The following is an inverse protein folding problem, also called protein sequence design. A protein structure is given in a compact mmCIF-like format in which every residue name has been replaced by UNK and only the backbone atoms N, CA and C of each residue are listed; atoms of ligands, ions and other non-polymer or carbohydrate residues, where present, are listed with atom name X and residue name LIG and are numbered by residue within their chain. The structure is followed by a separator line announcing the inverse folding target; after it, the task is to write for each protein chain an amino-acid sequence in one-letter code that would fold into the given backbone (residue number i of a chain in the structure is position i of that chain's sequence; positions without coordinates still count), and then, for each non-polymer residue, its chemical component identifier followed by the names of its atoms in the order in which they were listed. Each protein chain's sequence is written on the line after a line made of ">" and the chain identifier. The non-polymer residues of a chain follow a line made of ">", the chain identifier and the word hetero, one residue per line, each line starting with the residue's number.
data_IF_420602307690
#
_entry.id   IF_420602307690
#
_cell.length_a   1.000
_cell.length_b   1.000
_cell.length_c   1.000
_cell.angle_alpha   90.00
_cell.angle_beta   90.00
_cell.angle_gamma   90.00
#
_symmetry.space_group_name_H-M   'P 1'
#
loop_
_entity.id
_entity.type
_entity.pdbx_description
1 polymer ?
#
# COMPACT_ATOMS: atom_id res chain seq x y z
N UNK A 1 -2.81 2.07 -4.50
CA UNK A 1 -2.81 1.73 -6.26
C UNK A 1 -4.45 1.59 -6.24
N UNK A 2 -5.24 2.53 -7.14
CA UNK A 2 -6.17 2.09 -7.17
C UNK A 2 -6.50 1.24 -8.15
N UNK A 3 -7.27 0.38 -7.68
CA UNK A 3 -7.25 -0.59 -8.92
C UNK A 3 -8.68 -1.39 -9.03
N UNK A 4 -9.78 -1.07 -8.61
CA UNK A 4 -10.98 -1.07 -9.14
C UNK A 4 -11.29 -0.23 -10.04
N UNK A 5 -12.13 -0.76 -11.25
CA UNK A 5 -12.60 -0.10 -12.26
C UNK A 5 -13.71 1.17 -11.34
N UNK A 6 -13.55 2.37 -10.96
CA UNK A 6 -14.39 3.21 -10.85
C UNK A 6 -14.39 4.02 -11.25
N UNK A 7 -15.69 4.62 -10.98
CA UNK A 7 -15.91 5.99 -12.45
C UNK A 7 -16.31 7.01 -11.26
N UNK A 8 -16.05 8.62 -11.47
CA UNK A 8 -16.54 9.44 -11.04
C UNK A 8 -17.63 9.53 -10.79
N UNK A 9 -18.53 10.01 -9.35
CA UNK A 9 -16.94 10.97 -8.03
C UNK A 9 -16.52 9.93 -7.43
N UNK A 10 -17.07 8.48 -7.48
CA UNK A 10 -16.85 7.42 -6.52
C UNK A 10 -15.28 6.85 -6.19
N UNK A 11 -14.60 7.22 -7.34
CA UNK A 11 -13.12 6.47 -6.95
C UNK A 11 -12.62 6.53 -6.04
N UNK A 12 -12.48 7.97 -5.20
CA UNK A 12 -11.97 8.10 -3.97
C UNK A 12 -11.85 7.36 -2.78
N UNK A 13 -13.11 6.60 -2.71
CA UNK A 13 -13.38 5.55 -2.05
C UNK A 13 -12.86 4.34 -2.12
N UNK A 14 -12.47 4.21 -2.94
CA UNK A 14 -11.21 2.81 -3.56
C UNK A 14 -9.78 2.94 -3.15
N UNK A 15 -9.82 4.43 -2.91
CA UNK A 15 -8.47 4.59 -2.34
C UNK A 15 -8.52 4.55 -0.73
N UNK A 16 -7.32 3.59 -0.44
CA UNK A 16 -7.51 3.11 0.90
C UNK A 16 -6.60 4.10 2.10
N UNK A 17 -5.93 5.31 1.48
CA UNK A 17 -5.67 6.37 1.91
C UNK A 17 -7.00 7.32 2.65
N UNK A 18 -8.09 7.30 1.80
CA UNK A 18 -9.35 8.22 2.37
C UNK A 18 -9.69 7.61 3.61
N UNK A 19 -9.14 6.43 3.97
CA UNK A 19 -9.92 5.93 5.35
C UNK A 19 -8.51 6.18 6.45
N UNK A 20 -7.21 6.81 6.12
CA UNK A 20 -6.19 7.24 7.30
C UNK A 20 -6.22 8.48 7.15
N UNK A 21 -6.68 8.99 8.71
CA UNK A 21 -6.61 10.60 8.97
C UNK A 21 -5.14 11.22 8.64
N UNK A 22 -4.19 10.17 9.30
CA UNK A 22 -2.74 10.76 8.82
C UNK A 22 -2.46 10.90 7.28
N UNK A 23 -2.56 12.40 7.37
CA UNK A 23 -1.58 12.55 5.76
C UNK A 23 -1.06 11.70 4.77
N UNK A 24 -1.54 11.00 3.65
CA UNK A 24 -0.66 10.05 3.19
C UNK A 24 -0.37 10.73 1.54
N UNK A 25 0.33 10.13 0.80
CA UNK A 25 0.52 11.01 -0.68
C UNK A 25 0.69 9.49 -1.46
N UNK A 26 -0.46 8.93 -2.24
CA UNK A 26 -0.63 8.08 -3.47
C UNK A 26 0.51 8.32 -4.15
N UNK A 27 1.31 7.25 -4.33
CA UNK A 27 2.33 7.04 -5.64
C UNK A 27 1.86 5.83 -5.99
N UNK A 28 1.08 5.11 -5.78
CA UNK A 28 0.42 3.53 -6.61
C UNK A 28 0.07 3.66 -7.99
N UNK A 29 0.31 2.82 -8.56
CA UNK A 29 -0.16 3.19 -10.36
C UNK A 29 -0.24 1.62 -10.25
N UNK A 30 -1.63 1.41 -11.43
CA UNK A 30 -2.33 0.01 -11.99
C UNK A 30 -1.24 -0.76 -11.94
N UNK A 31 -1.43 -1.80 -11.91
CA UNK A 31 -0.51 -3.17 -12.92
C UNK A 31 1.26 -3.24 -12.24
N UNK A 32 1.57 -2.40 -11.37
CA UNK A 32 3.11 -2.30 -11.27
C UNK A 32 3.27 -3.48 -10.64
N UNK A 33 4.16 -4.19 -10.79
CA UNK A 33 5.12 -5.48 -10.00
C UNK A 33 6.11 -4.95 -9.21
N UNK A 34 7.04 -5.24 -8.09
CA UNK A 34 7.56 -4.75 -7.42
C UNK A 34 9.10 -4.68 -7.85
N UNK A 35 9.25 -5.25 -9.50
CA UNK A 35 10.43 -4.80 -10.15
C UNK A 35 9.80 -2.81 -10.68
N UNK A 36 8.61 -3.07 -11.48
CA UNK A 36 8.41 -1.52 -11.39
C UNK A 36 8.15 -0.43 -10.24
N UNK A 37 8.28 -1.00 -9.15
CA UNK A 37 8.48 0.27 -8.24
C UNK A 37 9.33 0.26 -7.62
N UNK A 38 10.50 -0.80 -7.85
CA UNK A 38 12.24 -0.79 -7.65
C UNK A 38 13.24 0.75 -8.53
N UNK A 39 12.43 0.21 -10.31
CA UNK A 39 12.66 1.17 -11.06
C UNK A 39 12.55 2.41 -10.33
N UNK A 40 11.05 2.97 -10.55
CA UNK A 40 10.37 4.48 -10.21
C UNK A 40 10.89 4.88 -9.01
N UNK A 41 11.67 4.24 -8.09
CA UNK A 41 11.57 5.33 -6.30
C UNK A 41 12.17 6.04 -6.77
N UNK A 42 13.32 6.39 -7.44
CA UNK A 42 14.47 7.94 -7.50
C UNK A 42 13.01 8.46 -8.29
N UNK A 43 12.53 9.03 -8.97
CA UNK A 43 11.78 9.93 -9.77
C UNK A 43 10.14 10.11 -9.42
N UNK A 44 9.84 8.98 -8.78
CA UNK A 44 8.58 9.26 -7.77
C UNK A 44 8.34 9.51 -6.35
N UNK A 45 9.29 8.50 -5.58
CA UNK A 45 9.35 8.78 -4.23
C UNK A 45 10.56 10.38 -3.54
N UNK A 46 11.80 9.74 -4.24
CA UNK A 46 12.72 10.74 -3.47
C UNK A 46 12.40 12.24 -3.89
N UNK A 47 11.65 12.88 -4.79
CA UNK A 47 11.17 14.03 -4.98
C UNK A 47 10.03 14.82 -3.44
N UNK A 48 10.06 13.52 -2.94
CA UNK A 48 8.57 13.91 -1.75
C UNK A 48 9.49 14.11 0.11
N UNK A 49 10.58 13.40 -0.41
CA UNK A 49 11.29 13.39 0.55
C UNK A 49 10.32 13.08 1.91
N UNK A 50 10.09 11.77 1.77
CA UNK A 50 9.00 10.98 2.99
C UNK A 50 9.89 10.85 3.90
N UNK A 51 9.58 10.49 5.14
CA UNK A 51 9.98 10.24 6.04
C UNK A 51 9.31 8.52 6.79
N UNK A 52 8.35 7.94 5.69
CA UNK A 52 7.59 6.70 5.79
C UNK A 52 7.36 6.72 4.44
N UNK A 53 7.72 5.91 3.70
CA UNK A 53 6.99 4.99 3.09
C UNK A 53 6.32 3.96 2.88
N UNK A 54 5.10 3.50 2.52
CA UNK A 54 4.16 2.75 2.67
C UNK A 54 4.05 1.74 1.60
N UNK A 55 4.29 0.81 1.63
CA UNK A 55 4.76 -0.60 0.56
C UNK A 55 3.78 -2.07 0.50
N UNK A 56 2.28 -1.67 -0.05
CA UNK A 56 2.01 -2.86 -0.75
C UNK A 56 1.76 -3.25 -2.24
N UNK A 57 2.81 -3.99 -1.93
CA UNK A 57 3.41 -4.96 -3.73
C UNK A 57 3.10 -6.08 -3.47
N UNK A 58 3.52 -6.72 -4.46
CA UNK A 58 3.46 -8.27 -4.98
C UNK A 58 2.00 -9.03 -6.04
N UNK A 59 0.90 -8.20 -5.80
CA UNK A 59 0.09 -8.78 -6.03
C UNK A 59 -0.09 -9.28 -7.96
N UNK A 60 0.94 -8.14 -8.36
CA UNK A 60 0.59 -8.35 -9.79
C UNK A 60 1.68 -9.30 -10.89
N UNK A 61 2.93 -9.42 -9.38
CA UNK A 61 3.63 -10.48 -9.19
C UNK A 61 3.90 -11.85 -9.47
N UNK A 62 3.16 -12.20 -8.42
CA UNK A 62 2.47 -13.86 -8.68
C UNK A 62 1.32 -14.20 -9.62
N UNK A 63 0.49 -12.83 -9.23
CA UNK A 63 -0.36 -13.13 -10.16
C UNK A 63 -0.26 -13.39 -11.90
N UNK A 64 0.70 -13.06 -12.62
CA UNK A 64 0.96 -12.84 -13.55
C UNK A 64 2.72 -14.09 -13.30
N UNK A 65 2.76 -14.80 -12.63
CA UNK A 65 3.69 -16.03 -12.65
C UNK A 65 5.37 -15.17 -12.07
N UNK A 66 5.72 -14.26 -11.68
CA UNK A 66 7.14 -13.89 -11.08
C UNK A 66 6.84 -14.51 -9.45
N UNK A 67 7.99 -14.70 -9.49
CA UNK A 67 8.22 -16.04 -8.61
C UNK A 67 8.40 -15.29 -7.19
N UNK A 68 8.19 -15.62 -6.40
CA UNK A 68 7.79 -15.03 -5.00
C UNK A 68 9.25 -14.21 -4.22
N UNK A 69 10.22 -15.58 -4.87
CA UNK A 69 11.84 -14.95 -4.54
C UNK A 69 12.63 -13.95 -5.25
N UNK A 70 11.83 -13.45 -6.52
CA UNK A 70 12.17 -12.27 -6.82
C UNK A 70 11.82 -11.19 -6.71
N UNK A 71 10.46 -11.29 -6.55
CA UNK A 71 9.49 -9.88 -5.66
C UNK A 71 10.33 -9.76 -4.23
N UNK A 72 10.85 -10.55 -3.80
CA UNK A 72 11.09 -10.36 -1.99
C UNK A 72 12.45 -9.98 -2.71
N UNK A 73 13.95 -10.25 -3.77
CA UNK A 73 14.42 -9.35 -3.74
C UNK A 73 14.57 -8.02 -4.33
N UNK A 74 13.55 -7.57 -5.13
CA UNK A 74 13.03 -6.58 -5.32
C UNK A 74 12.64 -5.64 -3.72
N UNK A 75 11.75 -6.01 -2.88
CA UNK A 75 11.18 -5.61 -1.69
C UNK A 75 12.60 -5.27 -1.01
N UNK A 76 13.52 -6.55 -0.69
CA UNK A 76 14.30 -6.04 -0.47
C UNK A 76 15.59 -4.79 -0.55
N UNK A 77 15.34 -4.85 -2.17
CA UNK A 77 15.95 -3.51 -2.51
C UNK A 77 15.61 -2.49 -2.42
N UNK A 78 14.39 -2.31 -1.98
CA UNK A 78 13.43 -1.25 -1.69
C UNK A 78 13.58 -0.67 -0.34
N UNK A 79 13.51 -1.83 0.50
CA UNK A 79 14.00 -1.34 1.79
C UNK A 79 15.38 -0.65 1.91
N UNK A 80 16.38 -1.27 1.43
CA UNK A 80 17.64 -0.68 1.28
C UNK A 80 17.97 0.39 0.56
N UNK A 81 17.14 0.53 -0.36
CA UNK A 81 17.26 2.26 -0.85
C UNK A 81 16.54 3.34 0.43
N UNK A 82 15.09 2.64 1.09
CA UNK A 82 14.97 3.45 2.01
C UNK A 82 15.64 4.12 2.73
N UNK A 83 16.18 3.01 3.40
CA UNK A 83 17.62 2.73 4.87
C UNK A 83 18.68 4.19 4.12
N UNK A 84 18.95 4.12 2.96
CA UNK A 84 20.18 4.91 2.21
C UNK A 84 19.54 6.20 2.31
N UNK A 85 18.70 6.21 2.16
CA UNK A 85 17.81 7.81 1.96
C UNK A 85 17.20 8.34 3.36
N UNK A 86 17.39 7.64 4.46
CA UNK A 86 16.62 7.84 5.72
C UNK A 86 15.24 7.84 5.94
N UNK A 87 14.46 6.76 4.95
CA UNK A 87 13.43 6.64 4.56
C UNK A 87 12.63 5.45 5.79
N UNK A 88 11.74 5.50 6.42
CA UNK A 88 11.43 4.24 7.14
C UNK A 88 10.05 3.61 6.13
N UNK A 89 10.58 2.43 5.79
CA UNK A 89 9.88 1.54 4.90
C UNK A 89 8.32 0.47 5.96
N UNK A 90 7.35 0.73 5.74
CA UNK A 90 6.15 -0.15 6.11
C UNK A 90 5.92 -1.13 5.41
N UNK A 91 5.90 -2.25 4.91
CA UNK A 91 5.62 -3.26 4.39
C UNK A 91 4.01 -3.91 4.94
N UNK A 92 3.05 -3.42 3.99
CA UNK A 92 1.70 -4.42 4.13
C UNK A 92 1.65 -5.92 3.23
N UNK A 93 0.95 -7.15 3.71
CA UNK A 93 1.11 -7.91 2.84
C UNK A 93 0.49 -7.94 2.16
N UNK A 94 0.77 -8.66 0.92
CA UNK A 94 0.18 -8.55 -0.44
C UNK A 94 -1.22 -9.35 -0.44
N UNK A 95 -2.43 -9.11 -0.42
CA UNK A 95 -3.62 -9.82 -0.12
C UNK A 95 -4.11 -10.99 -1.46
N UNK A 96 -4.54 -11.89 -0.83
CA UNK A 96 -4.85 -12.97 -1.79
C UNK A 96 -5.81 -12.30 -3.19
N UNK A 97 -5.97 -13.20 -3.96
CA UNK A 97 -7.17 -13.24 -5.37
C UNK A 97 -7.85 -14.50 -4.90
N UNK A 98 -9.02 -14.19 -5.50
CA UNK A 98 -10.09 -15.04 -6.13
C UNK A 98 -9.93 -15.44 -7.83
N UNK A 99 -9.16 -16.39 -8.42
CA UNK A 99 -9.29 -16.61 -9.77
C UNK A 99 -10.69 -17.28 -9.98
N UNK A 100 -11.82 -17.80 -9.81
CA UNK A 100 -12.54 -17.76 -10.38
C UNK A 100 -13.92 -16.71 -10.37
N UNK A 101 -13.97 -15.43 -9.87
CA UNK A 101 -14.52 -14.87 -9.75
C UNK A 101 -13.53 -13.58 -10.49
N UNK A 102 -12.26 -13.54 -10.70
CA UNK A 102 -11.24 -12.97 -12.13
C UNK A 102 -11.95 -13.22 -13.21
N UNK A 103 -11.97 -14.66 -13.35
CA UNK A 103 -12.10 -15.11 -14.83
C UNK A 103 -13.81 -14.48 -15.04
N UNK A 104 -14.59 -14.93 -13.73
CA UNK A 104 -15.87 -14.25 -14.50
C UNK A 104 -16.09 -12.97 -15.09
N UNK A 105 -15.36 -11.90 -14.06
CA UNK A 105 -15.61 -10.58 -13.82
C UNK A 105 -14.48 -9.80 -15.18
N UNK A 106 -13.41 -9.84 -14.99
CA UNK A 106 -12.40 -8.88 -15.40
C UNK A 106 -11.92 -9.47 -17.11
N UNK A 107 -12.41 -10.72 -17.71
CA UNK A 107 -11.81 -11.27 -18.96
C UNK A 107 -10.37 -11.31 -18.41
N UNK A 108 -9.22 -11.65 -17.60
CA UNK A 108 -8.18 -11.34 -17.65
C UNK A 108 -7.45 -13.12 -17.80
N UNK A 109 -6.42 -13.38 -17.73
CA UNK A 109 -5.24 -14.54 -18.21
C UNK A 109 -5.62 -15.27 -16.55
N UNK A 110 -6.01 -16.30 -16.08
CA UNK A 110 -6.11 -16.56 -14.94
C UNK A 110 -4.73 -17.07 -14.57
N UNK A 111 -4.23 -16.35 -13.35
CA UNK A 111 -3.32 -16.64 -12.66
C UNK A 111 -2.65 -18.35 -12.71
N UNK A 112 -1.32 -18.24 -12.62
CA UNK A 112 -0.30 -19.79 -11.98
C UNK A 112 -1.14 -20.18 -11.06
N UNK A 113 -1.03 -21.45 -11.16
CA UNK A 113 -1.86 -22.42 -10.07
C UNK A 113 -1.54 -22.54 -9.16
N UNK A 114 -0.49 -22.09 -8.56
CA UNK A 114 0.50 -22.22 -7.49
C UNK A 114 0.57 -20.60 -6.83
N UNK A 115 0.29 -19.68 -7.33
CA UNK A 115 -0.22 -18.35 -7.12
C UNK A 115 0.31 -18.01 -5.67
N UNK A 116 -0.59 -18.65 -4.66
CA UNK A 116 -0.81 -18.65 -3.50
C UNK A 116 0.63 -19.13 -3.24
N UNK A 117 1.68 -20.16 -3.04
CA UNK A 117 2.64 -20.05 -2.36
C UNK A 117 3.39 -18.68 -3.02
N UNK A 118 3.50 -18.54 -4.11
CA UNK A 118 4.35 -17.05 -4.29
C UNK A 118 3.95 -15.85 -3.35
N UNK A 119 2.32 -15.74 -3.08
CA UNK A 119 2.17 -14.75 -2.23
C UNK A 119 2.83 -15.17 -1.10
N UNK A 120 2.32 -16.22 -0.50
CA UNK A 120 3.17 -17.24 0.96
C UNK A 120 4.60 -16.20 1.09
N UNK A 121 5.15 -16.74 0.17
CA UNK A 121 7.11 -16.10 0.31
C UNK A 121 6.96 -14.86 0.13
N UNK A 122 6.23 -13.96 -0.54
CA UNK A 122 6.36 -12.64 -0.28
C UNK A 122 5.68 -12.40 1.36
N UNK A 123 4.86 -12.72 1.55
CA UNK A 123 4.15 -12.56 2.87
C UNK A 123 5.13 -12.98 4.31
N UNK A 124 5.42 -14.19 4.24
CA UNK A 124 6.43 -14.64 5.37
C UNK A 124 7.53 -13.38 5.30
N UNK A 125 8.36 -12.97 4.04
CA UNK A 125 9.45 -11.92 3.91
C UNK A 125 8.67 -10.89 4.74
N UNK A 126 7.62 -10.24 4.27
CA UNK A 126 7.20 -8.90 5.05
C UNK A 126 6.89 -9.07 6.70
N UNK A 127 6.50 -9.90 6.84
CA UNK A 127 6.02 -10.69 8.30
C UNK A 127 7.32 -10.83 9.03
N UNK A 128 8.84 -10.58 8.52
CA UNK A 128 9.58 -10.53 9.35
C UNK A 128 10.56 -8.81 9.23
N UNK A 129 10.02 -7.94 8.53
CA UNK A 129 10.62 -6.70 8.64
C UNK A 129 9.65 -5.88 10.09
N UNK A 130 10.93 -5.06 10.24
CA UNK A 130 10.62 -3.99 11.71
C UNK A 130 9.37 -3.39 11.54
N UNK A 131 8.78 -3.03 10.48
CA UNK A 131 7.67 -2.21 10.45
C UNK A 131 6.83 -3.18 9.42
N UNK A 132 5.93 -3.86 9.52
CA UNK A 132 5.09 -4.63 9.19
C UNK A 132 3.32 -4.56 9.45
N UNK A 133 2.27 -4.98 8.55
CA UNK A 133 0.82 -4.74 8.46
C UNK A 133 0.37 -5.77 8.12
N UNK A 134 0.03 -6.94 9.01
CA UNK A 134 -0.87 -8.14 8.11
C UNK A 134 -2.18 -7.58 7.43
N UNK A 135 -2.87 -7.22 6.64
CA UNK A 135 -4.07 -6.98 5.79
C UNK A 135 -4.18 -8.18 4.98
N UNK A 136 -3.39 -9.26 4.93
CA UNK A 136 -3.56 -10.13 4.07
C UNK A 136 -4.92 -11.26 4.83
N UNK A 137 -4.39 -11.59 6.20
CA UNK A 137 -5.00 -12.24 6.89
C UNK A 137 -6.73 -12.20 7.15
N UNK A 138 -7.10 -10.80 7.06
CA UNK A 138 -8.42 -10.32 7.32
C UNK A 138 -9.19 -10.50 5.79
N UNK A 139 -8.88 -10.28 4.84
CA UNK A 139 -9.22 -10.10 3.76
C UNK A 139 -9.04 -11.55 2.81
N UNK A 140 -8.43 -12.58 3.81
CA UNK A 140 -8.77 -13.83 3.25
C UNK A 140 -10.01 -14.74 4.13
N UNK A 141 -10.35 -15.73 3.26
CA UNK A 141 -11.78 -16.59 3.22
C UNK A 141 -10.78 -18.24 4.22
N UNK A 142 -11.49 -18.80 4.61
CA UNK A 142 -10.78 -20.03 4.98
C UNK A 142 -10.12 -20.89 3.85
N UNK A 143 -10.02 -20.65 2.56
CA UNK A 143 -9.57 -20.90 1.79
C UNK A 143 -8.18 -20.37 1.46
N UNK A 144 -8.14 -19.07 1.53
CA UNK A 144 -7.15 -18.08 2.05
C UNK A 144 -7.19 -17.74 0.76
N UNK A 145 -8.35 -17.46 -0.55
CA UNK A 145 -9.03 -16.95 -1.45
C UNK A 145 -9.18 -15.23 -0.41
N UNK A 146 -9.13 -14.37 -1.75
CA UNK A 146 -10.01 -13.23 -1.30
C UNK A 146 -11.62 -13.11 -0.74
N UNK A 147 -12.24 -12.85 0.07
CA UNK A 147 -12.99 -13.35 0.49
C UNK A 147 -13.93 -11.51 0.07
N UNK A 148 -15.34 -12.65 -0.54
CA UNK A 148 -16.08 -12.02 -1.73
C UNK A 148 -16.42 -10.96 -0.90
N UNK A 149 -17.32 -10.92 0.11
CA UNK A 149 -17.43 -9.24 1.04
C UNK A 149 -16.35 -8.60 0.75
N UNK A 150 -14.81 -8.71 0.70
CA UNK A 150 -14.34 -7.40 0.45
C UNK A 150 -13.86 -7.21 -1.68
N UNK A 151 -14.32 -7.55 -2.15
CA UNK A 151 -13.93 -7.45 -3.72
C UNK A 151 -15.24 -8.21 -4.44
N UNK A 152 -15.28 -7.00 -5.86
CA UNK A 152 -16.50 -7.17 -6.91
C UNK A 152 -15.80 -8.39 -7.79
N UNK A 153 -14.14 -8.38 -8.25
CA UNK A 153 -14.09 -8.61 -9.24
C UNK A 153 -12.69 -9.96 -9.31
N UNK A 154 -12.61 -10.02 -8.13
CA UNK A 154 -11.64 -11.11 -7.41
C UNK A 154 -9.79 -10.58 -7.17
N UNK A 155 -9.65 -9.62 -7.78
CA UNK A 155 -8.22 -9.14 -7.69
C UNK A 155 -8.08 -7.52 -6.78
N UNK A 156 -9.09 -6.57 -6.88
CA UNK A 156 -9.14 -5.62 -6.48
C UNK A 156 -10.13 -5.62 -5.12
N UNK A 157 -9.40 -5.10 -3.58
CA UNK A 157 -10.03 -5.37 -2.57
C UNK A 157 -11.38 -3.65 -2.91
N UNK A 158 -12.43 -3.74 -3.01
CA UNK A 158 -13.64 -2.69 -2.89
C UNK A 158 -13.32 -2.26 -1.92
N UNK A 159 -14.89 -1.06 -1.48
CA UNK A 159 -14.45 -0.52 -0.84
C UNK A 159 -14.61 -0.77 0.98
N UNK A 160 -14.97 -2.03 0.96
CA UNK A 160 -15.02 -2.53 2.63
C UNK A 160 -13.58 -2.75 2.72
N UNK A 161 -12.79 -3.54 1.57
CA UNK A 161 -11.25 -3.94 1.82
C UNK A 161 -10.39 -2.75 1.95
N UNK A 162 -10.71 -1.88 1.18
CA UNK A 162 -9.72 -1.02 1.20
C UNK A 162 -9.89 0.29 2.34
N UNK A 163 -11.28 0.28 3.05
CA UNK A 163 -11.36 0.71 4.23
C UNK A 163 -10.74 0.26 5.49
N UNK A 164 -11.38 -1.32 5.78
CA UNK A 164 -9.71 -2.01 6.51
C UNK A 164 -8.58 -1.64 6.29
N UNK A 165 -8.11 -1.75 5.01
CA UNK A 165 -6.52 -1.59 4.87
C UNK A 165 -6.32 -0.19 5.23
N UNK A 166 -7.38 0.66 4.73
CA UNK A 166 -6.44 1.95 5.50
C UNK A 166 -7.07 2.35 6.55
N UNK A 167 -7.78 1.77 7.87
CA UNK A 167 -8.20 2.09 9.12
C UNK A 167 -6.65 0.92 9.82
N UNK A 168 -6.28 -0.06 9.61
CA UNK A 168 -5.06 -0.76 10.05
C UNK A 168 -3.65 0.20 9.36
N UNK A 169 -3.31 0.82 8.81
CA UNK A 169 -2.46 1.50 8.44
C UNK A 169 -2.33 2.96 9.17
N UNK A 170 -3.67 3.62 9.08
CA UNK A 170 -3.89 4.52 10.31
C UNK A 170 -3.34 4.39 12.04
N UNK A 171 -4.05 3.16 12.27
CA UNK A 171 -3.88 2.65 13.63
C UNK A 171 -2.36 2.20 14.13
N UNK A 172 -1.72 1.69 12.64
CA UNK A 172 -0.34 1.39 13.00
C UNK A 172 0.86 2.69 12.57
N UNK A 173 0.25 3.68 12.00
CA UNK A 173 1.01 4.79 12.07
C UNK A 173 1.22 5.78 13.22
N UNK A 174 -0.11 5.68 13.67
CA UNK A 174 -0.38 6.60 15.55
C UNK A 174 0.04 5.96 16.24
N UNK A 175 0.39 4.85 16.60
CA UNK A 175 1.17 3.72 17.59
C UNK A 175 2.58 3.68 17.39
N UNK A 176 2.92 4.21 16.27
CA UNK A 176 3.76 3.61 15.72
C UNK A 176 5.49 4.87 15.53
N UNK A 177 4.48 6.23 15.36
CA UNK A 177 5.11 6.89 14.48
C UNK A 177 4.70 8.41 15.26
N UNK A 178 5.24 9.72 15.52
CA UNK A 178 4.92 10.53 16.08
C UNK A 178 4.48 11.33 15.23
N UNK A 179 3.13 11.63 14.55
CA UNK A 179 3.04 12.29 13.58
C UNK A 179 1.84 13.77 13.72
N UNK A 180 2.05 15.05 13.01
CA UNK A 180 1.23 15.87 13.09
C UNK A 180 -0.11 16.49 12.24
N UNK A 181 -0.98 16.34 12.91
CA UNK A 181 -2.29 16.42 11.72
C UNK A 181 -1.94 18.10 10.83
N UNK A 182 -2.45 18.11 10.07
CA UNK A 182 -2.75 18.84 9.00
C UNK A 182 -3.14 20.57 9.78
N UNK A 183 -3.93 20.23 10.06
CA UNK A 183 -4.27 21.74 10.93
C UNK A 183 -3.13 22.07 11.97
N UNK A 184 -2.41 21.09 12.87
CA UNK A 184 -1.77 21.24 13.79
C UNK A 184 -0.78 22.23 13.05
N UNK A 185 -0.04 21.54 11.93
CA UNK A 185 1.02 21.85 10.98
C UNK A 185 0.61 23.49 10.69
N UNK A 186 -0.96 23.53 10.04
CA UNK A 186 -1.35 24.93 9.62
C UNK A 186 -1.44 25.82 10.57
N UNK A 187 -1.56 25.67 11.93
CA UNK A 187 -1.58 26.44 13.01
C UNK A 187 -0.03 26.54 13.75
N UNK A 188 0.76 26.00 13.44
CA UNK A 188 1.99 26.03 13.77
C UNK A 188 2.91 27.05 12.71
N UNK A 189 2.66 27.19 11.40
CA UNK A 189 3.16 27.63 10.44
C UNK A 189 2.68 29.41 10.91
N UNK A 190 0.80 29.29 11.06
CA UNK A 190 0.46 30.51 11.01
C UNK A 190 1.07 31.07 12.33
N UNK A 191 1.45 30.68 13.74
CA UNK A 191 2.11 31.40 14.60
C UNK A 191 3.37 31.75 14.40
N UNK A 192 4.35 31.12 13.59
CA UNK A 192 5.38 31.61 13.41
C UNK A 192 5.71 32.82 12.05
N UNK A 193 4.29 33.14 11.35
CA UNK A 193 4.56 33.96 10.67
C UNK A 193 3.57 34.97 11.18
N UNK A 194 3.10 34.86 12.30
CA UNK A 194 2.65 36.30 12.90
C UNK A 194 3.90 36.51 13.67
N UNK A 195 4.78 36.02 14.88
CA UNK A 195 6.12 36.09 15.29
C UNK A 195 6.54 36.97 14.35
N UNK A 196 6.87 36.34 13.04
CA UNK A 196 8.00 37.43 12.71
C UNK A 196 7.67 38.23 11.70
N UNK A 197 6.42 38.56 12.28
CA UNK A 197 5.87 39.75 11.45
C UNK A 197 5.90 41.45 12.64
N UNK A 198 5.95 40.34 13.92
CA UNK A 198 5.77 41.68 15.16
C UNK A 198 7.20 41.56 15.67
N UNK A 199 8.42 41.00 15.63
CA UNK A 199 9.90 41.38 15.53
C UNK A 199 10.38 41.83 14.16
N UNK A 200 9.60 42.48 12.89
CA UNK A 200 9.85 43.04 12.00
C UNK A 200 9.88 44.75 12.39
N UNK A 201 8.90 44.99 13.24
CA UNK A 201 8.39 46.72 13.49
C UNK A 201 9.06 46.93 14.69
#
# INVERSE_FOLDING_TARGET
>A
GGGAITLPPSYTLYDWETYCAVPVKNLGRSGDTTADLLARFDSDVLPFAPHVLIIMAGVNDYRSGVYGAESVRNLAALRDRCAAHGITPIFLTAPPIRPALMRARMDIMAPPSDWWAHRDYINNWVMQQEYCIDVATVLSDANGQLEEAYTTDGLHPDLMGKKYIGEQVDLYLREHFEWTSYEALHHAQRGKAAAAAEDGK
#
